data_IF_243048724322
#
_entry.id   IF_243048724322
#
_cell.length_a   1.000
_cell.length_b   1.000
_cell.length_c   1.000
_cell.angle_alpha   90.00
_cell.angle_beta   90.00
_cell.angle_gamma   90.00
#
_symmetry.space_group_name_H-M   'P 1'
#
loop_
_entity.id
_entity.type
_entity.pdbx_description
1 polymer ?
#
# COMPACT_ATOMS: atom_id res chain seq x y z
N UNK A 1 -19.25 19.89 13.10
CA UNK A 1 -18.70 18.42 13.35
C UNK A 1 -17.65 17.93 13.58
N UNK A 2 -16.90 16.86 14.43
CA UNK A 2 -15.89 16.24 14.26
C UNK A 2 -15.29 15.70 12.54
N UNK A 3 -16.05 15.29 12.05
CA UNK A 3 -15.70 15.21 10.46
C UNK A 3 -15.34 16.28 9.55
N UNK A 4 -15.65 17.68 10.07
CA UNK A 4 -15.51 18.87 9.42
C UNK A 4 -13.97 19.23 9.94
N UNK A 5 -13.68 18.54 10.77
CA UNK A 5 -12.44 18.83 11.49
C UNK A 5 -11.48 17.78 10.92
N UNK A 6 -11.28 16.47 10.44
CA UNK A 6 -10.19 16.10 9.62
C UNK A 6 -10.45 16.24 8.62
N UNK A 7 -11.66 16.45 7.50
CA UNK A 7 -11.31 17.62 6.21
C UNK A 7 -10.23 18.49 6.06
N UNK A 8 -10.42 19.24 6.80
CA UNK A 8 -9.45 20.45 7.25
C UNK A 8 -8.11 19.94 7.02
N UNK A 9 -7.89 19.33 8.53
CA UNK A 9 -6.29 18.85 8.77
C UNK A 9 -6.38 18.06 7.81
N UNK A 10 -6.90 17.19 6.97
CA UNK A 10 -5.69 16.58 5.62
C UNK A 10 -5.77 17.29 4.67
N UNK A 11 -6.51 18.67 4.22
CA UNK A 11 -6.46 19.56 3.54
C UNK A 11 -5.16 20.16 4.21
N UNK A 12 -4.82 20.46 4.87
CA UNK A 12 -3.59 21.82 5.23
C UNK A 12 -2.42 20.95 5.61
N UNK A 13 -2.37 18.92 6.03
CA UNK A 13 -1.29 18.39 5.74
C UNK A 13 -0.82 17.56 3.92
N UNK A 14 -1.97 17.79 3.46
CA UNK A 14 -1.80 17.74 1.68
C UNK A 14 -0.92 18.86 1.65
N UNK A 15 -1.33 20.17 1.57
CA UNK A 15 -1.27 21.41 0.91
C UNK A 15 0.42 21.35 1.82
N UNK A 16 0.72 21.08 2.74
CA UNK A 16 2.18 21.51 3.22
C UNK A 16 3.18 20.34 2.45
N UNK A 17 2.45 18.84 2.52
CA UNK A 17 3.39 18.01 1.78
C UNK A 17 3.57 18.12 0.36
N UNK A 18 2.74 18.80 -0.48
CA UNK A 18 2.95 19.17 -1.62
C UNK A 18 3.67 19.93 -2.08
N UNK A 19 4.17 21.18 -1.07
CA UNK A 19 5.31 22.09 -1.51
C UNK A 19 6.82 21.57 -1.00
N UNK A 20 6.57 20.42 -0.86
CA UNK A 20 7.89 20.02 -0.63
C UNK A 20 8.63 19.23 -2.01
N UNK A 21 9.91 19.88 -2.18
CA UNK A 21 10.39 19.00 -3.97
C UNK A 21 11.24 17.75 -3.62
N UNK A 22 10.54 16.87 -4.15
CA UNK A 22 10.90 15.44 -3.89
C UNK A 22 12.52 15.00 -4.91
N UNK A 23 13.25 15.84 -5.52
CA UNK A 23 14.27 15.30 -6.28
C UNK A 23 15.39 16.12 -5.41
N UNK A 24 15.11 17.24 -4.49
CA UNK A 24 16.48 17.52 -3.40
C UNK A 24 16.23 16.75 -2.56
N UNK A 25 15.74 15.76 -2.24
CA UNK A 25 15.58 14.86 -1.27
C UNK A 25 16.51 13.45 -1.07
N UNK A 26 17.05 12.97 -0.32
CA UNK A 26 17.65 11.65 -0.24
C UNK A 26 16.55 10.34 -1.12
N UNK A 27 17.26 9.39 -1.48
CA UNK A 27 16.17 8.17 -2.02
C UNK A 27 15.24 7.83 -0.78
N UNK A 28 15.49 8.02 0.56
CA UNK A 28 14.47 7.65 1.63
C UNK A 28 13.77 8.06 2.43
N UNK A 29 14.01 9.72 2.33
CA UNK A 29 13.69 10.68 2.46
C UNK A 29 12.52 10.97 1.01
N UNK A 30 12.78 10.21 0.02
CA UNK A 30 12.05 10.88 -1.19
C UNK A 30 10.25 9.85 -1.21
N UNK A 31 10.99 8.47 -1.22
CA UNK A 31 10.18 6.92 -0.97
C UNK A 31 9.25 7.63 0.22
N UNK A 32 9.60 7.49 1.63
CA UNK A 32 8.48 7.97 2.89
C UNK A 32 7.86 9.55 2.26
N UNK A 33 8.12 10.85 1.54
CA UNK A 33 7.41 11.49 0.81
C UNK A 33 6.51 10.80 0.09
N UNK A 34 6.66 10.37 -0.70
CA UNK A 34 5.63 9.36 -1.46
C UNK A 34 4.55 8.61 -1.29
N UNK A 35 4.92 8.31 -0.33
CA UNK A 35 4.04 7.35 0.38
C UNK A 35 2.95 7.93 1.04
N UNK A 36 3.37 9.34 1.64
CA UNK A 36 2.80 9.87 2.65
C UNK A 36 1.65 10.42 2.07
N UNK A 37 2.36 11.45 0.56
CA UNK A 37 1.36 11.44 -0.38
C UNK A 37 0.15 10.47 -0.90
N UNK A 38 0.62 9.85 -0.93
CA UNK A 38 -0.38 8.74 -2.31
C UNK A 38 -1.61 8.56 -0.37
N UNK A 39 -1.19 8.20 0.77
CA UNK A 39 -1.78 7.52 1.74
C UNK A 39 -3.14 8.62 2.33
N UNK A 40 -2.53 10.20 2.35
CA UNK A 40 -3.42 11.06 2.22
C UNK A 40 -4.24 11.66 1.09
N UNK A 41 -3.75 11.14 0.21
CA UNK A 41 -4.94 11.25 -0.81
C UNK A 41 -5.82 10.38 -0.63
N UNK A 42 -5.34 8.78 -0.49
CA UNK A 42 -6.55 7.34 -0.53
C UNK A 42 -7.12 8.01 0.04
N UNK A 43 -7.13 8.40 1.67
CA UNK A 43 -8.11 8.97 2.89
C UNK A 43 -8.50 9.95 2.50
N UNK A 44 -7.94 10.79 1.95
CA UNK A 44 -9.27 11.65 1.08
C UNK A 44 -10.12 11.43 0.08
N UNK A 45 -9.69 10.31 -0.68
CA UNK A 45 -11.05 9.90 -1.42
C UNK A 45 -11.75 9.19 -0.74
N UNK A 46 -11.13 7.84 0.39
CA UNK A 46 -12.31 7.33 1.13
C UNK A 46 -12.97 8.59 2.05
N UNK A 47 -12.46 9.24 2.59
CA UNK A 47 -13.57 10.78 3.13
C UNK A 47 -14.64 10.54 1.94
N UNK A 48 -13.96 11.19 0.84
CA UNK A 48 -15.03 11.68 -0.53
C UNK A 48 -16.27 10.83 -0.35
N UNK A 49 -15.75 9.34 -0.60
CA UNK A 49 -16.81 8.20 -0.74
C UNK A 49 -18.28 8.30 0.83
N UNK A 50 -17.49 8.31 1.54
CA UNK A 50 -18.02 8.33 2.66
C UNK A 50 -19.12 9.41 2.96
N UNK A 51 -18.72 10.68 2.42
CA UNK A 51 -19.56 11.99 2.44
C UNK A 51 -20.73 11.34 1.30
N UNK A 52 -20.08 10.77 0.07
CA UNK A 52 -21.67 10.74 -0.73
C UNK A 52 -21.96 9.49 -0.86
N UNK A 53 -21.96 9.12 0.66
CA UNK A 53 -22.55 7.63 0.91
C UNK A 53 -22.60 6.84 0.24
N UNK A 54 -21.32 6.28 -0.26
CA UNK A 54 -20.86 5.07 -1.12
C UNK A 54 -20.24 4.30 -0.03
N UNK A 55 -20.56 2.89 -0.84
CA UNK A 55 -20.07 1.80 -0.26
C UNK A 55 -18.90 1.35 -0.60
N UNK A 56 -18.09 2.04 -1.43
CA UNK A 56 -16.84 1.98 -1.83
C UNK A 56 -16.11 3.41 -2.65
N UNK A 57 -15.11 3.07 -2.87
CA UNK A 57 -14.19 4.15 -3.45
C UNK A 57 -14.08 3.93 -4.95
N UNK A 58 -14.36 2.95 -5.35
CA UNK A 58 -14.87 2.97 -6.63
C UNK A 58 -15.71 3.25 -7.63
N UNK A 59 -16.44 3.51 -6.88
CA UNK A 59 -18.01 3.94 -6.95
C UNK A 59 -17.60 5.88 -6.96
N UNK A 60 -16.71 6.34 -6.78
CA UNK A 60 -16.72 7.72 -6.73
C UNK A 60 -15.53 7.73 -8.21
N UNK A 61 -16.14 8.67 -9.26
CA UNK A 61 -15.40 9.01 -10.70
C UNK A 61 -14.03 9.91 -10.22
N UNK A 62 -13.73 8.93 -11.52
CA UNK A 62 -12.20 8.67 -11.60
C UNK A 62 -11.29 8.38 -10.46
N UNK A 63 -11.80 7.44 -9.07
CA UNK A 63 -10.90 7.11 -8.27
C UNK A 63 -9.52 6.30 -8.66
N UNK A 64 -8.67 6.72 -8.02
CA UNK A 64 -7.38 6.81 -8.15
C UNK A 64 -6.62 6.92 -9.43
N UNK A 65 -7.57 7.89 -10.99
CA UNK A 65 -7.10 7.96 -11.63
C UNK A 65 -6.97 9.32 -11.55
N UNK A 66 -8.03 10.29 -10.97
CA UNK A 66 -8.13 11.93 -10.82
C UNK A 66 -7.16 12.43 -10.58
N UNK A 67 -6.65 13.39 -10.99
CA UNK A 67 -5.20 14.38 -9.93
C UNK A 67 -6.02 14.58 -8.42
N UNK A 68 -5.11 14.28 -7.94
CA UNK A 68 -5.64 14.78 -6.13
C UNK A 68 -4.16 15.91 -5.63
N UNK A 69 -3.24 15.95 -6.64
CA UNK A 69 -2.49 16.88 -5.98
C UNK A 69 -1.82 17.34 -6.94
N UNK A 70 -0.45 18.17 -7.00
CA UNK A 70 -0.27 19.17 -7.58
C UNK A 70 1.49 18.98 -7.23
N UNK A 71 2.52 18.48 -7.38
CA UNK A 71 3.79 18.21 -6.68
C UNK A 71 4.88 18.68 -7.79
N UNK A 72 5.49 19.52 -7.71
CA UNK A 72 6.10 19.73 -8.71
C UNK A 72 5.87 20.20 -10.01
N UNK A 73 5.21 21.07 -9.67
CA UNK A 73 4.26 21.31 -11.24
C UNK A 73 3.45 20.06 -12.23
N UNK A 74 3.18 19.39 -11.68
CA UNK A 74 3.17 18.03 -11.67
C UNK A 74 1.50 17.50 -11.26
N UNK A 75 0.43 17.77 -12.12
CA UNK A 75 -0.45 17.06 -11.43
C UNK A 75 -0.71 15.49 -11.24
N UNK A 76 -1.16 15.30 -10.26
CA UNK A 76 -0.74 13.74 -9.85
C UNK A 76 -1.73 12.99 -9.01
N UNK A 77 -1.97 11.87 -9.87
CA UNK A 77 -3.52 11.37 -9.38
C UNK A 77 -2.74 10.10 -8.41
N UNK A 78 -3.66 9.15 -7.21
CA UNK A 78 -3.40 7.91 -6.45
C UNK A 78 -1.92 6.99 -7.72
N UNK A 79 -2.63 6.36 -9.05
CA UNK A 79 -1.98 5.99 -10.11
C UNK A 79 -0.96 6.24 -10.61
N UNK A 80 -0.60 7.70 -11.00
CA UNK A 80 0.40 8.23 -11.05
C UNK A 80 1.45 8.40 -10.01
N UNK A 81 1.36 8.68 -8.09
CA UNK A 81 2.15 8.28 -7.65
C UNK A 81 2.71 6.94 -7.21
N UNK A 82 1.68 6.27 -7.37
CA UNK A 82 2.23 4.55 -6.99
C UNK A 82 3.19 4.20 -8.34
N UNK A 83 2.75 4.21 -9.28
CA UNK A 83 3.24 3.42 -10.29
C UNK A 83 4.35 4.40 -10.96
N UNK A 84 3.86 5.50 -10.98
CA UNK A 84 4.97 6.81 -11.52
C UNK A 84 6.26 7.17 -11.01
N UNK A 85 5.73 7.16 -9.10
CA UNK A 85 6.95 7.87 -8.55
C UNK A 85 6.97 6.68 -7.30
N UNK A 86 6.44 5.75 -6.88
CA UNK A 86 6.87 5.07 -5.72
C UNK A 86 7.61 3.92 -6.15
N UNK A 87 7.03 3.09 -7.53
CA UNK A 87 7.88 2.00 -7.66
C UNK A 87 9.07 1.72 -8.13
N UNK A 88 9.20 2.93 -8.40
CA UNK A 88 11.06 3.36 -8.98
C UNK A 88 12.10 3.10 -8.38
N UNK A 89 11.88 3.18 -6.68
CA UNK A 89 12.64 2.83 -5.76
C UNK A 89 12.99 1.40 -5.38
N UNK A 90 12.34 0.49 -6.01
CA UNK A 90 12.18 -1.25 -6.13
C UNK A 90 12.50 -1.20 -4.85
N UNK A 91 11.40 -1.21 -3.70
CA UNK A 91 11.10 -1.88 -2.14
C UNK A 91 10.03 -2.09 -2.88
N UNK A 92 9.74 -3.79 -2.94
CA UNK A 92 8.21 -4.18 -2.81
C UNK A 92 7.71 -4.02 -1.39
N UNK A 93 8.18 -3.47 -0.25
CA UNK A 93 7.10 -3.91 0.67
C UNK A 93 6.25 -2.30 0.62
N UNK A 94 6.40 -1.33 -0.17
CA UNK A 94 5.38 -0.37 -0.49
C UNK A 94 3.71 -0.94 -0.81
N UNK A 95 3.91 -2.29 -1.30
CA UNK A 95 2.74 -2.96 -1.42
C UNK A 95 2.09 -3.37 -0.05
N UNK A 96 2.49 -3.58 0.86
CA UNK A 96 1.84 -3.38 2.69
C UNK A 96 1.85 -1.95 3.02
N UNK A 97 2.55 -1.16 2.54
CA UNK A 97 2.34 0.52 2.90
C UNK A 97 1.32 1.39 2.53
N UNK A 98 1.13 0.81 1.53
CA UNK A 98 -0.19 1.70 0.49
C UNK A 98 -1.52 1.70 0.99
N UNK A 99 -2.38 2.69 1.11
CA UNK A 99 -3.73 2.37 1.50
C UNK A 99 -4.57 2.75 0.49
N UNK A 100 -5.71 2.22 0.20
CA UNK A 100 -7.11 2.46 -0.35
C UNK A 100 -8.19 2.60 -0.13
N UNK A 101 -8.35 2.91 0.84
CA UNK A 101 -9.68 2.71 1.86
C UNK A 101 -10.49 1.39 1.41
N UNK A 102 -10.20 0.59 1.41
CA UNK A 102 -10.88 -0.74 1.02
C UNK A 102 -10.78 -1.95 1.84
N UNK A 103 -12.19 -2.97 2.22
CA UNK A 103 -11.72 -3.89 3.12
C UNK A 103 -10.57 -4.54 3.09
N UNK A 104 -10.14 -4.88 1.89
CA UNK A 104 -9.07 -5.50 2.06
C UNK A 104 -8.13 -5.27 1.44
N UNK A 105 -7.84 -3.56 2.12
CA UNK A 105 -6.42 -2.73 2.06
C UNK A 105 -5.37 -3.44 2.99
N UNK A 106 -4.15 -3.20 3.18
CA UNK A 106 -3.43 -2.63 3.84
C UNK A 106 -3.51 -1.82 5.27
N UNK A 107 -3.79 -1.94 6.44
CA UNK A 107 -4.05 -1.08 7.59
C UNK A 107 -3.06 0.23 7.13
N UNK A 108 -3.67 1.81 7.85
CA UNK A 108 -3.11 2.86 7.52
C UNK A 108 -2.53 3.10 8.79
N UNK A 109 -0.88 3.36 9.05
CA UNK A 109 0.04 3.57 10.13
C UNK A 109 -0.21 5.11 10.63
N UNK A 110 -0.07 4.65 12.11
CA UNK A 110 -0.59 5.73 12.92
C UNK A 110 -0.06 7.11 13.12
N UNK A 111 1.36 7.04 12.24
CA UNK A 111 2.72 8.04 12.22
C UNK A 111 2.84 8.10 10.47
N UNK A 112 3.23 9.07 9.97
CA UNK A 112 3.63 9.33 8.81
C UNK A 112 5.01 8.58 8.41
N UNK A 113 5.30 8.24 7.26
CA UNK A 113 7.00 7.55 7.08
C UNK A 113 7.76 8.69 6.81
N UNK A 114 9.24 8.39 7.45
CA UNK A 114 10.43 9.47 7.48
C UNK A 114 11.46 8.73 6.92
N UNK A 115 12.35 9.32 6.26
CA UNK A 115 13.10 8.96 5.84
C UNK A 115 14.51 7.78 6.68
N UNK A 116 14.57 8.49 7.68
CA UNK A 116 15.76 8.31 9.03
C UNK A 116 15.00 6.82 9.68
N UNK A 117 13.54 6.08 9.38
CA UNK A 117 12.92 5.21 10.13
C UNK A 117 12.40 4.12 8.69
N UNK A 118 12.61 4.68 7.99
CA UNK A 118 11.76 4.25 6.21
C UNK A 118 11.92 2.71 6.43
N UNK A 119 13.10 2.17 6.66
CA UNK A 119 13.07 1.02 6.50
C UNK A 119 12.55 -0.03 6.98
N UNK A 120 12.45 0.30 8.80
CA UNK A 120 12.16 -0.02 9.76
C UNK A 120 10.59 0.15 9.67
N UNK A 121 9.83 0.86 9.10
CA UNK A 121 8.69 1.20 9.31
C UNK A 121 7.62 0.41 7.83
N UNK A 122 8.63 0.55 6.82
CA UNK A 122 7.98 -0.17 5.77
C UNK A 122 8.10 -2.01 6.41
N UNK A 123 9.36 -2.58 6.95
CA UNK A 123 9.40 -4.01 7.58
C UNK A 123 7.59 -3.99 8.47
N UNK A 124 7.72 -2.97 9.56
CA UNK A 124 7.01 -3.65 10.53
C UNK A 124 5.12 -3.45 9.57
N UNK A 125 4.96 -2.35 8.93
CA UNK A 125 3.97 -2.33 7.81
C UNK A 125 3.78 -3.32 6.79
N UNK A 126 4.65 -3.89 6.43
CA UNK A 126 4.29 -5.31 5.84
C UNK A 126 3.97 -6.90 6.78
N UNK A 127 4.68 -6.81 7.73
CA UNK A 127 4.68 -7.36 8.93
C UNK A 127 3.15 -7.41 9.46
N UNK A 128 3.14 -6.40 9.46
CA UNK A 128 1.10 -6.31 10.45
C UNK A 128 0.38 -6.66 9.57
N UNK A 129 0.74 -6.49 8.39
CA UNK A 129 -0.55 -6.40 6.89
C UNK A 129 -0.67 -7.93 6.48
N UNK A 130 0.71 -8.93 6.97
CA UNK A 130 0.59 -10.07 6.48
C UNK A 130 0.20 -11.14 7.87
N UNK A 131 0.52 -10.55 9.14
CA UNK A 131 -0.50 -11.05 10.17
C UNK A 131 -1.95 -10.73 10.52
N UNK A 132 -2.22 -9.44 10.03
CA UNK A 132 -4.06 -9.10 9.65
C UNK A 132 -4.40 -9.80 9.25
N UNK A 133 -4.41 -10.73 8.24
CA UNK A 133 -5.02 -11.64 7.21
C UNK A 133 -4.54 -11.16 6.27
N UNK A 134 -3.46 -10.84 5.54
CA UNK A 134 -2.92 -10.48 4.53
C UNK A 134 -2.25 -11.97 3.96
N UNK A 135 -2.04 -12.85 4.94
CA UNK A 135 -1.03 -14.22 4.69
C UNK A 135 -2.04 -14.93 5.89
N UNK A 136 -2.75 -16.26 5.47
CA UNK A 136 -3.36 -16.98 6.30
C UNK A 136 -3.26 -18.34 5.75
N UNK A 137 -2.63 -19.17 6.88
CA UNK A 137 -2.40 -20.72 6.24
C UNK A 137 -3.06 -21.50 7.60
N UNK A 138 -4.07 -22.32 6.40
CA UNK A 138 -4.70 -23.28 7.02
C UNK A 138 -4.70 -24.97 6.69
N UNK A 139 -4.09 -25.77 7.68
CA UNK A 139 -3.09 -26.82 7.19
C UNK A 139 -2.13 -26.32 6.49
N UNK A 140 -2.52 -27.18 5.04
CA UNK A 140 -1.05 -26.72 3.99
C UNK A 140 -1.60 -25.90 3.00
N UNK A 141 -2.72 -25.21 2.91
CA UNK A 141 -3.17 -23.81 2.15
C UNK A 141 -2.64 -22.66 2.58
N UNK A 142 -2.17 -21.74 1.79
CA UNK A 142 -1.34 -20.95 2.52
C UNK A 142 -2.19 -19.76 1.59
N UNK A 143 -3.33 -18.85 1.62
CA UNK A 143 -3.98 -17.96 1.30
C UNK A 143 -3.61 -16.80 1.44
N UNK A 144 -3.12 -16.05 0.25
CA UNK A 144 -2.39 -15.06 0.12
C UNK A 144 -3.64 -13.26 -0.28
N UNK A 145 -3.36 -12.42 0.18
CA UNK A 145 -3.98 -11.45 -0.15
C UNK A 145 -4.29 -10.71 -1.40
N UNK A 146 -5.25 -10.83 -2.37
CA UNK A 146 -5.16 -10.53 -3.81
C UNK A 146 -3.85 -9.42 -3.92
N UNK A 147 -3.05 -8.49 -3.24
CA UNK A 147 -2.19 -7.83 -3.18
C UNK A 147 -1.07 -8.16 -4.13
N UNK A 148 -0.63 -9.79 -3.43
CA UNK A 148 -0.12 -10.40 -4.10
C UNK A 148 -0.22 -11.22 -5.31
N UNK A 149 -1.14 -11.10 -5.97
CA UNK A 149 -1.36 -11.14 -6.78
C UNK A 149 -1.19 -10.37 -8.02
N UNK A 150 -1.52 -9.62 -8.00
CA UNK A 150 -1.18 -8.41 -8.92
C UNK A 150 0.05 -7.82 -8.81
N UNK A 151 0.90 -7.84 -7.80
CA UNK A 151 2.44 -7.08 -7.68
C UNK A 151 3.09 -8.38 -7.06
N UNK A 152 3.06 -9.71 -7.13
CA UNK A 152 3.92 -10.41 -6.81
C UNK A 152 5.28 -10.77 -7.34
N UNK A 153 5.50 -10.17 -8.83
CA UNK A 153 6.42 -9.97 -9.70
C UNK A 153 7.65 -8.92 -9.50
N UNK A 154 6.86 -7.57 -8.06
CA UNK A 154 7.50 -6.78 -7.26
C UNK A 154 8.26 -7.50 -6.13
N UNK A 155 7.93 -8.26 -5.62
CA UNK A 155 8.29 -8.75 -5.01
C UNK A 155 9.57 -10.02 -5.37
N UNK A 156 9.28 -10.98 -6.45
CA UNK A 156 9.87 -11.95 -6.63
C UNK A 156 11.12 -10.83 -7.78
N UNK A 157 10.99 -10.16 -7.95
CA UNK A 157 12.07 -9.30 -9.20
C UNK A 157 11.88 -7.73 -8.52
N UNK A 158 13.21 -7.35 -7.25
CA UNK A 158 12.45 -5.88 -6.86
C UNK A 158 13.54 -4.95 -7.97
N UNK A 159 14.22 -5.63 -8.24
CA UNK A 159 15.33 -4.89 -9.27
C UNK A 159 15.09 -4.67 -10.55
N UNK A 160 13.60 -4.97 -10.76
CA UNK A 160 12.81 -4.74 -12.15
C UNK A 160 11.61 -4.11 -12.12
N UNK A 161 11.24 -3.54 -11.11
CA UNK A 161 10.06 -2.84 -10.53
C UNK A 161 10.02 -1.84 -11.62
N UNK A 162 8.92 -1.69 -12.11
CA UNK A 162 7.33 -2.21 -12.17
C UNK A 162 7.38 -3.51 -12.99
N UNK A 163 7.44 -4.77 -12.55
CA UNK A 163 7.14 -5.67 -13.45
C UNK A 163 5.82 -6.26 -13.95
N UNK A 164 5.82 -6.27 -15.08
CA UNK A 164 4.47 -6.88 -15.88
C UNK A 164 4.59 -7.64 -16.21
N UNK A 165 5.50 -9.06 -16.00
CA UNK A 165 5.74 -10.39 -16.15
C UNK A 165 5.03 -10.83 -14.76
N UNK A 166 3.87 -11.89 -14.66
CA UNK A 166 3.53 -12.16 -13.20
C UNK A 166 4.44 -13.17 -12.90
N UNK A 167 4.80 -13.50 -11.42
CA UNK A 167 5.16 -13.91 -10.70
C UNK A 167 4.34 -15.72 -10.34
N UNK A 168 5.05 -16.89 -10.00
CA UNK A 168 4.64 -18.03 -10.08
C UNK A 168 4.00 -18.05 -8.40
N UNK A 169 2.51 -18.29 -7.96
CA UNK A 169 2.38 -18.34 -6.34
C UNK A 169 3.25 -18.79 -5.51
N UNK A 170 4.26 -19.93 -5.83
CA UNK A 170 4.95 -20.12 -4.75
C UNK A 170 6.20 -19.53 -5.01
N UNK A 171 6.63 -18.77 -6.37
CA UNK A 171 7.76 -17.80 -5.91
C UNK A 171 7.49 -16.62 -5.07
N UNK A 172 6.06 -16.26 -5.35
CA UNK A 172 5.66 -14.80 -4.23
C UNK A 172 5.39 -15.74 -3.15
N UNK A 173 5.23 -16.97 -2.83
CA UNK A 173 5.10 -17.30 -1.36
C UNK A 173 6.29 -16.97 -0.52
N UNK A 174 7.68 -17.42 -1.83
CA UNK A 174 8.90 -17.90 -1.12
C UNK A 174 9.51 -16.41 -0.83
N UNK A 175 9.18 -15.14 -1.63
CA UNK A 175 9.56 -14.10 -1.51
C UNK A 175 8.93 -13.12 -0.61
N UNK A 176 8.02 -13.44 0.04
CA UNK A 176 7.42 -13.00 0.82
C UNK A 176 7.89 -13.52 2.84
N UNK A 177 8.65 -14.46 2.90
CA UNK A 177 8.57 -15.38 3.80
C UNK A 177 9.28 -14.56 4.83
N UNK A 178 10.35 -13.75 4.29
CA UNK A 178 10.88 -13.44 5.73
C UNK A 178 9.94 -12.11 6.28
N UNK A 179 8.69 -11.85 5.95
CA UNK A 179 7.78 -11.20 6.51
C UNK A 179 6.61 -11.64 7.14
N UNK A 180 6.60 -13.04 7.25
CA UNK A 180 5.51 -13.93 7.35
C UNK A 180 5.40 -14.47 8.60
N UNK A 181 4.78 -14.53 9.34
CA UNK A 181 4.36 -15.00 10.83
C UNK A 181 5.23 -16.57 10.89
N UNK A 182 6.27 -16.91 11.81
CA UNK A 182 7.15 -17.66 11.97
C UNK A 182 6.57 -18.88 11.66
N UNK A 183 5.90 -19.97 12.07
CA UNK A 183 5.03 -21.18 11.72
C UNK A 183 4.37 -21.10 10.60
N UNK A 184 4.16 -19.79 9.57
CA UNK A 184 3.88 -20.15 8.18
C UNK A 184 5.11 -19.98 7.56
N UNK A 185 6.76 -19.58 7.96
CA UNK A 185 7.16 -19.01 6.93
C UNK A 185 8.16 -20.11 6.92
N UNK A 186 7.94 -20.97 8.35
CA UNK A 186 8.49 -22.44 8.57
C UNK A 186 7.83 -23.68 7.71
N UNK A 187 6.45 -23.17 7.27
CA UNK A 187 5.52 -24.11 6.20
C UNK A 187 5.76 -23.68 4.76
N UNK A 188 6.34 -23.06 4.69
CA UNK A 188 6.31 -22.35 3.41
C UNK A 188 7.93 -23.05 3.01
N UNK A 189 8.78 -23.00 3.50
CA UNK A 189 9.89 -23.28 3.41
C UNK A 189 10.37 -25.19 3.36
N UNK A 190 9.08 -25.66 4.67
CA UNK A 190 9.24 -27.39 3.69
C UNK A 190 8.59 -27.52 2.42
N UNK A 191 7.85 -26.44 1.40
CA UNK A 191 7.69 -26.64 -0.09
C UNK A 191 6.24 -27.39 0.22
N UNK A 192 6.05 -28.01 0.87
CA UNK A 192 4.62 -28.61 1.16
C UNK A 192 3.04 -28.10 0.65
N UNK A 193 3.06 -26.57 0.56
CA UNK A 193 2.44 -25.64 1.08
C UNK A 193 1.89 -25.13 -0.75
N UNK A 194 0.45 -25.55 -0.80
CA UNK A 194 -0.35 -24.76 -1.82
C UNK A 194 -0.87 -23.67 -1.65
N UNK A 195 -0.86 -22.45 -2.40
CA UNK A 195 -1.13 -20.79 -2.54
C UNK A 195 -1.97 -20.69 -3.55
N UNK A 196 -2.87 -20.09 -3.01
CA UNK A 196 -4.47 -19.52 -3.35
C UNK A 196 -4.16 -18.24 -2.61
N UNK A 197 -5.39 -17.44 -3.33
CA UNK A 197 -5.38 -15.71 -3.28
C UNK A 197 -7.14 -15.30 -3.11
N UNK A 198 -6.84 -14.75 -1.83
CA UNK A 198 -8.28 -14.47 -1.49
C UNK A 198 -8.92 -13.46 -2.48
N UNK A 199 -10.16 -13.21 -2.29
CA UNK A 199 -11.33 -12.31 -3.13
C UNK A 199 -10.35 -11.16 -2.28
N UNK A 200 -10.77 -9.85 -3.04
CA UNK A 200 -10.33 -8.90 -2.67
C UNK A 200 -12.09 -7.24 -2.44
N UNK A 201 -12.13 -7.53 -1.59
CA UNK A 201 -13.22 -6.52 -1.21
C UNK A 201 -13.39 -4.85 -1.09
N UNK A 202 -13.82 -4.67 -1.77
CA UNK A 202 -13.79 -3.08 -2.19
C UNK A 202 -14.82 -2.27 -1.02
N UNK A 203 -15.31 -3.09 -0.44
CA UNK A 203 -16.16 -2.28 0.37
C UNK A 203 -15.00 -1.10 1.20
N UNK A 204 -16.07 -0.02 1.31
CA UNK A 204 -15.06 1.14 2.40
C UNK A 204 -15.13 0.58 3.36
N UNK A 205 -13.56 0.87 3.89
CA UNK A 205 -13.04 1.33 5.15
C UNK A 205 -11.52 1.59 5.23
N UNK A 206 -11.64 2.27 6.49
CA UNK A 206 -10.28 2.64 6.71
C UNK A 206 -10.04 2.17 8.24
N UNK A 207 -9.00 1.44 8.23
CA UNK A 207 -8.50 1.15 9.91
C UNK A 207 -6.86 1.69 9.88
N UNK A 208 -6.42 2.32 11.15
CA UNK A 208 -5.44 2.46 11.69
C UNK A 208 -4.90 1.02 12.37
N UNK A 209 -3.64 0.89 12.10
CA UNK A 209 -2.63 0.04 13.03
C UNK A 209 -2.45 0.46 13.72
#
# INVERSE_FOLDING_TARGET
>A
SAIGDIDGLLAEYMAEIAVVDPNALDADDALAHWINVYNAGALGLAARADREGSDSVLRIPGAFSSPIVTVADEPLSLDGIEHGKIRRFGDPRIHGALVCGSVSCPTLRAEPFVGAALDAQLDDQLRAFLSGGGAVLDDDHLTLSRVFQWYGSDFVRPHRMPTVVPAPRRATAAAITPWLPESTAERVATGVVTVGFAPYDWGLRCSVA
#
